data_IF_528241649774
#
_entry.id   IF_528241649774
#
_cell.length_a   1.000
_cell.length_b   1.000
_cell.length_c   1.000
_cell.angle_alpha   90.00
_cell.angle_beta   90.00
_cell.angle_gamma   90.00
#
_symmetry.space_group_name_H-M   'P 1'
#
loop_
_entity.id
_entity.type
_entity.pdbx_description
1 polymer ?
#
# COMPACT_ATOMS: atom_id res chain seq x y z
N UNK A 1 -1.58 -1.29 -13.30
CA UNK A 1 -1.78 -1.35 -11.73
C UNK A 1 -1.01 0.00 -11.77
N UNK A 2 -0.73 0.57 -10.68
CA UNK A 2 0.09 1.89 -9.68
C UNK A 2 0.90 1.26 -8.69
N UNK A 3 1.61 1.75 -8.91
CA UNK A 3 2.87 1.01 -7.63
C UNK A 3 3.86 1.85 -7.79
N UNK A 4 4.08 3.26 -8.25
CA UNK A 4 4.85 4.06 -7.45
C UNK A 4 4.89 4.90 -6.36
N UNK A 5 5.80 4.86 -5.31
CA UNK A 5 5.53 5.53 -4.06
C UNK A 5 6.84 5.96 -3.64
N UNK A 6 6.75 6.76 -2.31
CA UNK A 6 7.64 6.85 -1.55
C UNK A 6 7.36 6.97 -0.20
N UNK A 7 8.35 6.95 0.52
CA UNK A 7 8.24 7.14 2.01
C UNK A 7 9.18 7.93 2.85
N UNK A 8 8.68 8.24 3.93
CA UNK A 8 9.40 9.46 4.82
C UNK A 8 9.03 8.89 5.99
N UNK A 9 9.85 8.59 7.46
CA UNK A 9 10.22 8.63 8.13
C UNK A 9 10.26 9.82 9.25
N UNK A 10 9.42 10.21 9.87
CA UNK A 10 9.89 11.77 10.34
C UNK A 10 8.54 11.41 12.23
N UNK A 11 8.90 12.56 12.74
CA UNK A 11 7.74 12.06 13.95
C UNK A 11 6.71 13.75 13.37
N UNK A 12 5.62 13.95 14.40
CA UNK A 12 4.66 14.61 13.71
C UNK A 12 5.22 16.02 13.64
N UNK A 13 6.49 16.43 14.70
CA UNK A 13 6.89 17.52 15.31
C UNK A 13 7.78 18.16 13.59
N UNK A 14 8.64 16.60 13.26
CA UNK A 14 9.94 17.06 12.11
C UNK A 14 9.80 16.95 10.61
N UNK A 15 8.28 16.79 10.21
CA UNK A 15 7.82 16.84 9.26
C UNK A 15 7.46 18.54 8.39
N UNK A 16 8.00 18.44 7.63
CA UNK A 16 7.84 19.36 6.47
C UNK A 16 6.85 19.46 5.47
N UNK A 17 6.62 21.03 5.58
CA UNK A 17 5.32 20.85 4.30
C UNK A 17 5.83 20.35 3.00
N UNK A 18 6.82 20.08 2.25
CA UNK A 18 7.55 19.86 1.50
C UNK A 18 7.46 18.12 1.79
N UNK A 19 7.86 17.52 2.88
CA UNK A 19 7.94 16.20 2.88
C UNK A 19 6.36 15.79 2.46
N UNK A 20 5.31 16.48 3.36
CA UNK A 20 4.30 16.01 3.08
C UNK A 20 4.08 16.46 1.63
N UNK A 21 3.98 17.25 1.12
CA UNK A 21 3.28 17.83 -0.18
C UNK A 21 4.30 16.45 -1.26
N UNK A 22 5.19 16.22 -1.50
CA UNK A 22 6.40 14.84 -1.60
C UNK A 22 5.44 13.61 -1.25
N UNK A 23 4.95 13.54 -0.41
CA UNK A 23 4.50 12.25 -0.52
C UNK A 23 2.80 12.36 -0.96
N UNK A 24 2.26 13.25 -0.38
CA UNK A 24 0.62 13.14 -1.21
C UNK A 24 0.78 13.22 -2.79
N UNK A 25 1.54 14.32 -3.66
CA UNK A 25 1.51 13.85 -4.77
C UNK A 25 2.18 13.08 -5.93
N UNK A 26 3.47 11.90 -4.90
CA UNK A 26 3.87 10.72 -5.27
C UNK A 26 2.97 9.64 -5.27
N UNK A 27 1.90 9.19 -3.33
CA UNK A 27 1.58 8.56 -3.58
C UNK A 27 -0.11 9.09 -3.89
N UNK A 28 -0.70 9.77 -4.06
CA UNK A 28 -1.92 9.77 -4.23
C UNK A 28 -2.21 11.12 -5.92
N UNK A 29 -1.75 11.70 -5.61
CA UNK A 29 -2.34 12.77 -6.81
C UNK A 29 -1.57 11.85 -7.98
N UNK A 30 -0.43 11.29 -7.84
CA UNK A 30 0.51 10.37 -9.25
C UNK A 30 -0.40 9.43 -9.75
N UNK A 31 -1.08 8.62 -8.79
CA UNK A 31 -2.39 7.58 -9.21
C UNK A 31 -3.55 8.34 -9.42
N UNK A 32 -3.93 8.86 -8.91
CA UNK A 32 -5.68 9.54 -9.35
C UNK A 32 -5.23 10.43 -10.89
N UNK A 33 -4.65 11.02 -11.02
CA UNK A 33 -4.67 11.94 -12.12
C UNK A 33 -4.71 10.57 -13.63
N UNK A 34 -3.41 10.00 -13.73
CA UNK A 34 -3.27 8.76 -14.79
C UNK A 34 -4.66 7.97 -15.04
N UNK A 35 -5.32 7.57 -13.62
CA UNK A 35 -6.47 6.55 -13.65
C UNK A 35 -7.21 7.57 -14.58
N UNK A 36 -7.81 9.14 -14.00
CA UNK A 36 -8.83 9.85 -14.35
C UNK A 36 -8.49 9.69 -16.05
N UNK A 37 -7.11 10.06 -16.81
CA UNK A 37 -7.10 10.17 -18.31
C UNK A 37 -7.57 9.24 -18.66
N UNK A 38 -7.25 7.65 -18.39
CA UNK A 38 -7.01 6.25 -19.25
C UNK A 38 -8.55 6.17 -18.70
N UNK A 39 -9.70 6.13 -17.92
CA UNK A 39 -10.71 6.14 -17.78
C UNK A 39 -11.47 5.95 -19.22
N UNK A 40 -11.39 6.54 -20.51
CA UNK A 40 -11.82 6.16 -21.37
C UNK A 40 -11.68 5.01 -22.02
N UNK A 41 -10.42 4.70 -21.77
CA UNK A 41 -9.71 3.43 -22.83
C UNK A 41 -10.19 2.10 -21.94
N UNK A 42 -10.79 2.30 -20.51
CA UNK A 42 -11.33 1.34 -19.92
C UNK A 42 -12.94 0.75 -20.14
N UNK A 43 -12.76 -0.32 -20.29
CA UNK A 43 -13.92 -1.38 -20.76
C UNK A 43 -14.52 -2.20 -19.91
N UNK A 44 -15.42 -3.16 -19.94
CA UNK A 44 -15.73 -4.59 -19.08
C UNK A 44 -15.09 -5.44 -18.87
N UNK A 45 -14.69 -5.95 -18.02
CA UNK A 45 -13.23 -6.64 -17.62
C UNK A 45 -12.12 -5.83 -16.87
N UNK A 46 -12.20 -4.94 -17.24
CA UNK A 46 -10.65 -3.95 -16.93
C UNK A 46 -10.67 -3.95 -15.50
N UNK A 47 -9.35 -4.07 -15.02
CA UNK A 47 -9.26 -3.61 -13.25
C UNK A 47 -7.84 -3.13 -13.23
N UNK A 48 -7.90 -2.31 -12.43
CA UNK A 48 -7.23 -1.08 -11.68
C UNK A 48 -6.76 -1.72 -9.92
N UNK A 49 -5.72 -1.91 -9.87
CA UNK A 49 -4.81 -2.17 -8.29
C UNK A 49 -3.99 -1.02 -8.26
N UNK A 50 -4.24 -0.87 -7.25
CA UNK A 50 -3.18 0.01 -6.34
C UNK A 50 -2.78 -0.28 -5.29
N UNK A 51 -1.31 -0.10 -5.12
CA UNK A 51 -0.39 -0.77 -4.17
C UNK A 51 -0.82 0.60 -2.26
N UNK A 52 -1.74 -0.07 -2.00
CA UNK A 52 -1.28 0.45 -0.35
C UNK A 52 -0.59 0.24 0.66
N UNK A 53 -0.45 0.20 1.81
CA UNK A 53 0.58 -0.29 2.57
C UNK A 53 0.26 -0.85 4.12
N UNK A 54 0.13 -2.07 4.78
CA UNK A 54 0.00 -2.33 6.18
C UNK A 54 0.02 -1.01 7.00
N UNK A 55 1.05 -0.05 6.71
CA UNK A 55 0.94 1.13 7.28
C UNK A 55 -0.74 2.14 7.35
N UNK A 56 -1.05 1.91 6.28
CA UNK A 56 -2.48 2.48 6.36
C UNK A 56 -3.56 2.14 7.54
N UNK A 57 -3.29 1.22 8.29
CA UNK A 57 -4.29 0.59 9.16
C UNK A 57 -3.78 -0.08 10.37
N UNK A 58 -2.50 0.22 10.30
CA UNK A 58 -1.53 -0.21 11.55
C UNK A 58 -0.13 1.04 12.32
N UNK A 59 0.16 1.21 13.41
CA UNK A 59 1.10 1.68 13.50
C UNK A 59 2.39 0.31 14.07
N UNK A 60 3.37 0.81 13.24
CA UNK A 60 4.41 -0.30 13.22
C UNK A 60 5.41 0.15 15.11
N UNK A 61 5.87 -0.75 15.37
CA UNK A 61 5.98 -1.13 17.06
C UNK A 61 5.07 -0.50 17.68
N UNK A 62 5.25 -0.16 18.92
CA UNK A 62 4.74 0.83 20.20
C UNK A 62 5.31 2.39 20.09
N UNK A 63 3.62 3.26 19.54
CA UNK A 63 4.19 4.19 19.81
C UNK A 63 4.86 5.01 20.73
N UNK A 64 6.05 6.08 20.79
CA UNK A 64 6.67 6.63 21.95
C UNK A 64 7.82 6.26 21.89
N UNK A 65 7.82 4.88 21.86
CA UNK A 65 9.22 3.63 21.61
C UNK A 65 10.50 4.34 21.02
N UNK A 66 11.87 4.30 21.92
CA UNK A 66 12.88 4.92 20.41
C UNK A 66 13.03 3.90 20.07
N UNK A 67 13.54 4.01 18.53
CA UNK A 67 13.30 3.41 17.47
C UNK A 67 12.53 2.69 16.70
N UNK A 68 10.94 3.24 17.23
CA UNK A 68 9.95 2.80 16.38
C UNK A 68 9.71 3.88 14.99
N UNK A 69 9.83 3.27 14.09
CA UNK A 69 9.89 4.30 13.33
C UNK A 69 8.15 4.82 13.21
N UNK A 70 8.33 6.31 12.68
CA UNK A 70 7.42 7.04 12.90
C UNK A 70 6.72 7.11 11.04
N UNK A 71 5.48 7.22 10.79
CA UNK A 71 5.01 7.39 9.52
C UNK A 71 3.81 8.13 9.10
N UNK A 72 3.38 8.94 10.04
CA UNK A 72 2.33 9.58 10.15
C UNK A 72 1.33 10.11 8.34
N UNK A 73 2.06 11.14 7.63
CA UNK A 73 2.18 11.30 6.53
C UNK A 73 1.94 10.51 5.51
N UNK A 74 3.62 8.86 5.73
CA UNK A 74 3.24 8.39 4.62
C UNK A 74 1.49 7.04 4.63
N UNK A 75 1.39 6.83 6.26
CA UNK A 75 -0.18 6.20 6.52
C UNK A 75 -1.03 7.14 5.71
N UNK A 76 -1.07 8.28 6.27
CA UNK A 76 -2.30 9.48 5.74
C UNK A 76 -2.69 9.13 3.88
N UNK A 77 -1.29 9.14 3.36
CA UNK A 77 -1.50 8.93 1.74
C UNK A 77 -1.49 7.19 1.72
N UNK A 78 -1.73 6.36 2.52
CA UNK A 78 -1.83 4.97 2.19
C UNK A 78 -3.28 4.86 2.56
N UNK A 79 -3.69 5.46 3.77
CA UNK A 79 -5.38 5.67 4.06
C UNK A 79 -6.25 6.09 2.64
N UNK A 80 -5.40 7.12 2.34
CA UNK A 80 -6.30 7.65 0.78
C UNK A 80 -6.45 6.62 -0.28
N UNK A 81 -5.64 6.05 -0.57
CA UNK A 81 -5.65 4.97 -1.43
C UNK A 81 -6.68 4.16 -1.20
N UNK A 82 -6.96 3.45 0.01
CA UNK A 82 -8.09 2.28 0.32
C UNK A 82 -9.61 3.13 0.29
N UNK A 83 -9.42 4.51 0.50
CA UNK A 83 -10.81 5.13 0.44
C UNK A 83 -11.04 5.29 -1.06
N UNK A 84 -9.62 6.11 -1.60
CA UNK A 84 -9.86 5.68 -3.32
C UNK A 84 -10.65 4.27 -4.00
N UNK A 85 -9.90 3.43 -3.55
CA UNK A 85 -9.83 2.39 -3.98
C UNK A 85 -11.59 1.83 -3.45
N UNK A 86 -12.25 2.22 -2.60
CA UNK A 86 -14.03 2.18 -2.11
C UNK A 86 -14.95 2.80 -3.22
N UNK A 87 -14.32 4.41 -3.77
CA UNK A 87 -15.32 5.11 -3.91
C UNK A 87 -14.90 5.01 -5.71
N UNK A 88 -13.94 4.34 -6.04
CA UNK A 88 -13.94 4.20 -7.43
C UNK A 88 -13.96 2.71 -7.99
N UNK A 89 -14.50 1.36 -7.28
CA UNK A 89 -15.15 0.68 -7.09
C UNK A 89 -16.79 1.00 -7.39
N UNK A 90 -16.96 1.88 -6.55
CA UNK A 90 -18.54 1.70 -6.76
C UNK A 90 -18.84 2.78 -7.74
N UNK A 91 -17.99 3.77 -8.55
CA UNK A 91 -18.39 4.59 -9.13
C UNK A 91 -18.22 4.21 -10.43
N UNK A 92 -17.09 2.77 -10.69
CA UNK A 92 -16.55 2.09 -11.51
C UNK A 92 -17.40 0.69 -12.26
N UNK A 93 -18.04 0.22 -11.17
CA UNK A 93 -18.53 -1.02 -10.86
C UNK A 93 -19.75 -1.75 -12.10
N UNK A 94 -20.36 -0.64 -12.40
CA UNK A 94 -21.58 -0.34 -13.19
C UNK A 94 -20.98 -0.57 -15.00
N UNK A 95 -19.48 -0.11 -15.21
CA UNK A 95 -19.25 -0.40 -16.18
C UNK A 95 -18.46 -1.94 -16.45
N UNK A 96 -18.40 -2.65 -15.20
CA UNK A 96 -17.58 -4.15 -15.08
C UNK A 96 -16.10 -4.18 -15.42
N UNK A 97 -16.07 -2.44 -14.46
CA UNK A 97 -14.56 -2.52 -13.88
C UNK A 97 -14.06 -2.78 -12.78
N UNK A 98 -13.37 -3.07 -12.42
CA UNK A 98 -12.78 -3.89 -10.85
C UNK A 98 -11.84 -3.12 -10.60
N UNK A 99 -12.12 -2.39 -9.04
CA UNK A 99 -10.67 -1.60 -8.37
C UNK A 99 -10.72 -2.27 -7.35
N UNK A 100 -9.04 -2.73 -6.81
CA UNK A 100 -8.99 -3.19 -5.92
C UNK A 100 -7.34 -2.48 -5.29
N UNK A 101 -6.65 -3.11 -3.99
CA UNK A 101 -5.56 -2.82 -3.53
C UNK A 101 -4.87 -3.98 -2.97
N UNK A 102 -3.69 -3.88 -3.12
CA UNK A 102 -3.01 -4.88 -2.31
C UNK A 102 -2.12 -3.85 -1.17
N UNK A 103 -2.19 -3.91 0.13
CA UNK A 103 -1.57 -3.55 1.42
C UNK A 103 -0.10 -4.85 2.19
N UNK A 104 0.79 -4.32 1.09
CA UNK A 104 1.80 -4.98 1.71
C UNK A 104 2.55 -4.40 3.41
N UNK A 105 3.10 -6.04 3.85
CA UNK A 105 3.68 -5.50 4.56
C UNK A 105 5.06 -4.98 4.54
N UNK A 106 6.29 -5.67 5.48
CA UNK A 106 7.87 -5.53 5.19
C UNK A 106 7.98 -6.31 3.88
N UNK A 107 8.28 -6.09 2.55
CA UNK A 107 8.99 -6.77 1.71
C UNK A 107 10.06 -6.32 1.34
N UNK A 108 10.93 -6.85 1.32
CA UNK A 108 12.72 -7.27 0.80
C UNK A 108 12.55 -6.62 -0.64
N UNK A 109 13.31 -4.66 -0.68
CA UNK A 109 12.89 -4.03 -1.56
C UNK A 109 13.93 -2.66 -0.70
N UNK A 110 14.32 -1.45 -1.61
CA UNK A 110 15.08 -0.68 -1.12
C UNK A 110 14.26 0.42 -0.29
N UNK A 111 13.19 0.61 -0.41
CA UNK A 111 12.41 1.17 0.66
C UNK A 111 12.59 0.60 1.81
N UNK A 112 13.07 -0.65 2.09
CA UNK A 112 13.06 -1.64 3.23
C UNK A 112 14.50 -1.70 3.52
N UNK A 113 15.47 -1.29 3.36
CA UNK A 113 17.07 -1.14 3.74
C UNK A 113 16.67 -1.46 4.99
N UNK A 114 16.47 -0.72 6.14
CA UNK A 114 16.28 -1.31 7.43
C UNK A 114 16.38 -2.73 7.78
N UNK A 115 15.63 -3.56 6.87
CA UNK A 115 16.09 -4.90 7.59
C UNK A 115 17.14 -5.25 6.76
N UNK A 116 18.23 -4.79 6.61
CA UNK A 116 19.88 -5.12 6.08
C UNK A 116 20.32 -5.41 7.39
N UNK A 117 19.85 -4.89 8.49
CA UNK A 117 20.42 -4.85 9.75
C UNK A 117 20.25 -5.99 10.30
N UNK A 118 20.83 -6.72 11.56
CA UNK A 118 20.23 -7.67 12.44
C UNK A 118 18.85 -6.78 13.28
N UNK A 119 19.36 -5.82 13.84
CA UNK A 119 17.66 -4.99 14.59
C UNK A 119 16.76 -4.77 13.75
N UNK A 120 16.90 -4.20 12.73
CA UNK A 120 15.94 -4.35 11.67
C UNK A 120 14.97 -5.12 10.96
N UNK A 121 16.03 -5.99 11.15
CA UNK A 121 15.07 -7.80 10.65
C UNK A 121 14.21 -8.26 11.93
N UNK A 122 15.11 -8.08 12.90
CA UNK A 122 14.53 -8.89 14.47
C UNK A 122 13.22 -8.00 14.45
N UNK A 123 13.11 -6.46 14.84
CA UNK A 123 12.27 -5.88 13.99
C UNK A 123 10.81 -6.00 13.20
N UNK A 124 11.67 -6.19 12.00
CA UNK A 124 10.32 -6.55 11.67
C UNK A 124 9.56 -8.35 11.32
N UNK A 125 10.77 -9.39 11.97
CA UNK A 125 10.25 -10.41 11.66
C UNK A 125 9.32 -10.51 13.74
N UNK A 126 9.43 -9.49 14.43
CA UNK A 126 9.03 -9.60 15.73
C UNK A 126 7.46 -9.13 15.79
N UNK A 127 6.44 -8.43 14.10
CA UNK A 127 5.69 -7.82 14.10
C UNK A 127 4.68 -8.99 13.41
N UNK A 128 5.06 -10.00 12.47
CA UNK A 128 4.53 -10.60 11.87
C UNK A 128 4.45 -12.20 12.48
N UNK A 129 3.46 -12.74 11.92
CA UNK A 129 2.96 -14.61 12.60
C UNK A 129 4.29 -15.23 11.46
N UNK A 130 4.30 -15.12 10.29
CA UNK A 130 5.32 -15.76 9.40
C UNK A 130 6.74 -15.21 9.41
N UNK A 131 7.03 -15.64 10.08
CA UNK A 131 8.99 -15.38 10.45
C UNK A 131 9.86 -15.03 9.14
N UNK A 132 9.66 -14.49 8.40
CA UNK A 132 10.44 -14.03 6.58
C UNK A 132 10.34 -13.39 6.17
N UNK A 133 10.81 -12.37 5.55
CA UNK A 133 10.62 -10.68 5.25
C UNK A 133 10.15 -11.23 4.22
N UNK A 134 9.08 -10.52 3.82
CA UNK A 134 8.00 -10.39 2.48
C UNK A 134 8.83 -10.77 0.98
N UNK A 135 8.99 -11.32 0.31
CA UNK A 135 9.23 -10.71 -1.51
C UNK A 135 8.54 -10.24 -2.12
N UNK A 136 9.05 -9.49 -3.06
CA UNK A 136 8.13 -8.65 -4.41
C UNK A 136 7.23 -10.04 -4.81
N UNK A 137 8.21 -11.27 -5.31
CA UNK A 137 6.82 -12.19 -5.79
C UNK A 137 5.54 -12.34 -4.95
N UNK A 138 5.84 -12.57 -3.46
CA UNK A 138 4.31 -12.76 -2.54
C UNK A 138 3.34 -11.77 -2.76
N UNK A 139 3.55 -10.67 -3.22
CA UNK A 139 2.88 -9.37 -3.54
C UNK A 139 2.64 -9.68 -5.08
N UNK A 140 3.55 -9.63 -6.17
CA UNK A 140 3.07 -9.76 -7.55
C UNK A 140 1.91 -10.81 -7.56
N UNK A 141 2.03 -12.07 -6.57
CA UNK A 141 0.99 -13.21 -7.35
C UNK A 141 -0.35 -12.80 -7.02
N UNK A 142 -0.63 -11.74 -5.85
CA UNK A 142 -1.44 -11.51 -5.23
C UNK A 142 -2.41 -10.43 -5.86
N UNK A 143 -1.57 -9.37 -7.10
CA UNK A 143 -1.81 -8.55 -7.87
C UNK A 143 -2.35 -9.54 -9.14
N UNK A 144 -1.28 -10.44 -9.63
CA UNK A 144 -1.86 -11.05 -10.74
C UNK A 144 -3.26 -11.88 -10.25
N UNK A 145 -3.31 -12.58 -9.64
CA UNK A 145 -4.97 -12.99 -9.27
C UNK A 145 -5.97 -11.80 -8.79
N UNK A 146 -5.55 -11.04 -8.47
CA UNK A 146 -6.27 -9.85 -8.30
C UNK A 146 -6.90 -9.77 -9.56
N UNK A 147 -6.27 -9.69 -10.79
CA UNK A 147 -6.30 -9.18 -12.43
C UNK A 147 -6.83 -10.27 -13.35
N UNK A 148 -6.81 -11.29 -12.76
CA UNK A 148 -7.22 -12.92 -13.20
C UNK A 148 -9.02 -12.70 -12.73
N UNK A 149 -9.61 -13.06 -14.27
CA UNK A 149 -11.00 -14.23 -13.55
C UNK A 149 -11.08 -14.87 -12.34
N UNK A 150 -9.98 -15.81 -11.54
CA UNK A 150 -10.38 -15.88 -10.64
C UNK A 150 -11.01 -15.06 -9.49
N UNK A 151 -10.71 -13.82 -9.53
CA UNK A 151 -11.13 -12.70 -8.75
C UNK A 151 -12.29 -12.27 -9.56
N UNK A 152 -12.97 -12.30 -10.14
CA UNK A 152 -14.48 -11.48 -10.89
C UNK A 152 -15.30 -10.77 -9.67
N UNK A 153 -15.45 -11.40 -8.87
CA UNK A 153 -16.22 -11.10 -7.70
C UNK A 153 -15.61 -10.47 -6.50
N UNK A 154 -14.01 -10.01 -6.39
CA UNK A 154 -13.55 -8.96 -6.02
C UNK A 154 -13.77 -7.68 -6.36
N UNK A 155 -13.98 -6.56 -5.77
CA UNK A 155 -14.04 -5.33 -6.31
C UNK A 155 -14.07 -4.62 -4.62
N UNK A 156 -13.57 -3.21 -4.62
CA UNK A 156 -13.45 -2.67 -3.51
C UNK A 156 -12.69 -3.14 -2.28
N UNK A 157 -12.13 -4.19 -2.41
CA UNK A 157 -11.14 -4.43 -1.36
C UNK A 157 -9.72 -4.23 -1.96
N UNK A 158 -9.24 -4.33 -0.28
CA UNK A 158 -7.86 -3.82 -0.25
C UNK A 158 -7.08 -4.95 0.61
N UNK A 159 -6.75 -5.90 0.52
CA UNK A 159 -5.89 -7.09 0.47
C UNK A 159 -4.84 -7.03 0.94
N UNK A 160 -4.53 -7.10 2.39
CA UNK A 160 -2.61 -7.50 3.29
C UNK A 160 -2.16 -8.58 2.66
N UNK A 161 -0.93 -8.10 2.51
CA UNK A 161 -0.20 -9.25 1.89
C UNK A 161 1.14 -8.95 2.79
N UNK A 162 0.69 -9.51 4.06
CA UNK A 162 1.55 -8.66 5.31
C UNK A 162 2.68 -9.99 6.16
N UNK A 163 2.28 -11.12 5.57
CA UNK A 163 2.99 -12.31 6.99
C UNK A 163 2.03 -12.08 7.89
N UNK A 164 1.06 -12.05 8.08
CA UNK A 164 -0.01 -11.60 9.39
C UNK A 164 0.64 -11.00 10.26
N UNK A 165 1.03 -9.58 10.14
CA UNK A 165 1.62 -8.39 10.68
C UNK A 165 0.53 -7.77 11.53
N UNK A 166 0.87 -7.63 12.55
CA UNK A 166 -0.20 -7.35 14.00
C UNK A 166 -1.36 -7.74 13.82
N UNK A 167 -1.49 -8.56 14.12
CA UNK A 167 -2.90 -9.96 14.28
C UNK A 167 -3.10 -9.55 15.70
#
# INVERSE_FOLDING_TARGET
MSNAGISKAASIEDHTIEDFDNLFATNVRSPFFPVKELLPLFGEGSNIVLVSSLAARVTPGNPGQPGTPSLPAYAATKGAIETLVKHWAAALGQRGIRVNAVAPGVIETDMSNFTKTEAGRGFALSMQALKRIGQPSDVADVIAFLVSNGARWITGASIPVDGGSKL
#
